data_IF_189018090254
#
_entry.id   IF_189018090254
#
_cell.length_a   1.000
_cell.length_b   1.000
_cell.length_c   1.000
_cell.angle_alpha   90.00
_cell.angle_beta   90.00
_cell.angle_gamma   90.00
#
_symmetry.space_group_name_H-M   'P 1'
#
loop_
_entity.id
_entity.type
_entity.pdbx_description
1 polymer ?
#
# COMPACT_ATOMS: atom_id res chain seq x y z
N UNK A 1 11.95 11.19 -2.42
CA UNK A 1 12.10 10.41 -3.69
C UNK A 1 11.59 8.74 -3.37
N UNK A 2 10.94 8.13 -4.33
CA UNK A 2 10.33 7.13 -4.31
C UNK A 2 11.13 5.82 -4.55
N UNK A 3 10.81 5.27 -3.57
CA UNK A 3 11.94 3.45 -3.37
C UNK A 3 10.90 2.53 -3.65
N UNK A 4 10.99 1.96 -4.38
CA UNK A 4 10.49 0.38 -4.69
C UNK A 4 11.53 -0.86 -3.88
N UNK A 5 10.87 -1.44 -2.76
CA UNK A 5 11.25 -2.32 -2.37
C UNK A 5 10.86 -3.80 -2.07
N UNK A 6 11.92 -4.55 -2.83
CA UNK A 6 11.45 -5.95 -3.53
C UNK A 6 12.31 -6.79 -2.97
N UNK A 7 11.19 -7.79 -1.46
CA UNK A 7 11.67 -8.54 -1.24
C UNK A 7 12.12 -9.94 -1.77
N UNK A 8 13.35 -9.87 -2.12
CA UNK A 8 13.93 -11.57 -3.58
C UNK A 8 13.72 -12.57 -3.04
N UNK A 9 12.46 -13.34 -2.79
CA UNK A 9 12.05 -14.38 -2.62
C UNK A 9 11.19 -15.02 -4.02
N UNK A 10 11.41 -16.52 -4.45
CA UNK A 10 10.47 -16.90 -5.34
C UNK A 10 10.69 -16.03 -6.79
N UNK A 11 9.68 -16.07 -7.46
CA UNK A 11 9.07 -15.44 -8.42
C UNK A 11 9.02 -13.82 -8.55
N UNK A 12 9.19 -13.24 -7.52
CA UNK A 12 8.92 -11.82 -7.69
C UNK A 12 9.67 -11.01 -8.68
N UNK A 13 10.87 -11.39 -8.70
CA UNK A 13 11.94 -10.87 -9.53
C UNK A 13 11.33 -10.32 -11.02
N UNK A 14 10.33 -11.66 -11.30
CA UNK A 14 9.64 -11.67 -12.85
C UNK A 14 8.55 -10.11 -12.95
N UNK A 15 8.51 -9.45 -11.76
CA UNK A 15 7.55 -8.76 -11.99
C UNK A 15 8.04 -6.82 -11.60
N UNK A 16 9.58 -6.99 -11.08
CA UNK A 16 10.12 -5.77 -10.61
C UNK A 16 10.32 -4.82 -11.69
N UNK A 17 10.60 -4.57 -12.83
CA UNK A 17 10.99 -3.68 -14.15
C UNK A 17 9.19 -3.29 -13.68
N UNK A 18 8.21 -3.87 -13.88
CA UNK A 18 6.84 -3.83 -14.06
C UNK A 18 6.23 -2.82 -13.15
N UNK A 19 6.49 -2.89 -12.10
CA UNK A 19 6.20 -2.38 -11.16
C UNK A 19 7.04 -0.82 -10.72
N UNK A 20 8.29 -1.13 -11.05
CA UNK A 20 9.00 0.36 -11.00
C UNK A 20 8.52 1.34 -11.77
N UNK A 21 8.42 0.68 -12.88
CA UNK A 21 8.02 1.79 -14.24
C UNK A 21 6.47 1.84 -13.62
N UNK A 22 5.36 1.06 -13.68
CA UNK A 22 4.05 2.03 -12.67
C UNK A 22 4.05 2.87 -11.32
N UNK A 23 5.04 2.60 -10.55
CA UNK A 23 5.25 3.44 -9.15
C UNK A 23 6.43 4.45 -9.86
N UNK A 24 6.67 4.51 -10.76
CA UNK A 24 7.46 5.43 -11.13
C UNK A 24 8.97 5.84 -9.88
N UNK A 25 9.26 4.86 -10.00
CA UNK A 25 10.29 4.61 -8.94
C UNK A 25 11.69 5.13 -9.51
N UNK A 26 12.24 5.47 -8.21
CA UNK A 26 13.54 6.93 -8.46
C UNK A 26 14.60 5.82 -7.90
N UNK A 27 14.41 4.72 -7.41
CA UNK A 27 15.41 3.65 -7.24
C UNK A 27 14.49 2.02 -6.59
N UNK A 28 15.30 1.52 -6.76
CA UNK A 28 14.44 -0.48 -6.17
C UNK A 28 15.67 -0.75 -5.67
N UNK A 29 15.06 -1.21 -4.30
CA UNK A 29 16.10 -2.04 -3.10
C UNK A 29 15.64 -3.49 -3.35
N UNK A 30 16.88 -4.19 -3.74
CA UNK A 30 16.21 -5.92 -3.90
C UNK A 30 16.82 -6.37 -2.65
N UNK A 31 15.95 -6.58 -1.45
CA UNK A 31 16.30 -6.69 -0.58
C UNK A 31 16.19 -8.76 -0.08
N UNK A 32 17.27 -9.51 0.80
CA UNK A 32 17.09 -10.62 1.01
C UNK A 32 17.73 -11.00 2.41
N UNK A 33 17.62 -12.04 3.09
CA UNK A 33 17.54 -12.13 4.30
C UNK A 33 19.09 -12.92 4.69
N UNK A 34 20.03 -13.16 3.31
CA UNK A 34 20.90 -13.66 3.38
C UNK A 34 22.37 -13.13 3.63
N UNK A 35 23.81 -13.17 3.95
CA UNK A 35 24.95 -12.48 3.98
C UNK A 35 25.33 -12.23 2.66
N UNK A 36 26.01 -10.56 3.19
CA UNK A 36 26.73 -9.92 1.96
C UNK A 36 27.47 -10.77 1.25
N UNK A 37 28.12 -11.60 2.15
CA UNK A 37 29.40 -12.47 1.47
C UNK A 37 28.80 -13.51 0.45
N UNK A 38 27.51 -14.19 0.53
CA UNK A 38 27.01 -15.23 0.09
C UNK A 38 26.69 -15.08 -1.30
N UNK A 39 26.60 -16.24 -1.89
CA UNK A 39 26.14 -16.49 -3.35
C UNK A 39 24.93 -15.52 -3.26
N UNK A 40 23.71 -15.86 -2.72
CA UNK A 40 22.30 -15.31 -2.62
C UNK A 40 22.46 -13.69 -3.20
N UNK A 41 23.36 -12.65 -2.25
CA UNK A 41 23.89 -11.16 -2.80
C UNK A 41 24.05 -11.58 -3.98
N UNK A 42 25.20 -12.04 -4.50
CA UNK A 42 26.27 -11.85 -5.71
C UNK A 42 25.24 -11.78 -6.64
N UNK A 43 24.05 -12.91 -6.65
CA UNK A 43 23.02 -13.28 -7.51
C UNK A 43 22.75 -12.34 -7.57
N UNK A 44 21.31 -11.72 -6.78
CA UNK A 44 20.83 -10.47 -6.46
C UNK A 44 21.70 -8.94 -6.96
N UNK A 45 23.15 -8.54 -6.81
CA UNK A 45 23.81 -7.81 -7.34
C UNK A 45 23.48 -7.99 -8.53
N UNK A 46 24.02 -9.21 -9.58
CA UNK A 46 23.80 -9.55 -10.73
C UNK A 46 22.92 -9.52 -11.94
N UNK A 47 21.33 -9.60 -10.62
CA UNK A 47 20.47 -9.51 -10.73
C UNK A 47 19.65 -8.16 -11.15
N UNK A 48 19.86 -6.92 -10.26
CA UNK A 48 20.49 -5.33 -10.02
C UNK A 48 20.93 -5.20 -11.28
N UNK A 49 22.28 -5.42 -12.02
CA UNK A 49 22.99 -4.76 -12.49
C UNK A 49 22.32 -5.12 -14.32
N UNK A 50 21.46 -6.59 -14.25
CA UNK A 50 20.46 -7.44 -15.38
C UNK A 50 19.62 -5.99 -15.95
N UNK A 51 18.63 -5.76 -14.90
CA UNK A 51 17.43 -5.14 -14.46
C UNK A 51 17.65 -3.52 -14.87
N UNK A 52 18.86 -2.99 -14.20
CA UNK A 52 19.44 -1.70 -14.67
C UNK A 52 19.67 -1.24 -16.62
N UNK A 53 20.80 -2.43 -16.26
CA UNK A 53 20.96 -2.69 -18.20
C UNK A 53 19.75 -2.27 -19.12
N UNK A 54 18.52 -3.34 -18.76
CA UNK A 54 17.66 -3.88 -19.39
C UNK A 54 16.48 -2.28 -19.42
N UNK A 55 16.21 -1.57 -18.51
CA UNK A 55 15.72 -0.48 -17.98
C UNK A 55 16.59 0.83 -19.10
N UNK A 56 17.66 0.80 -19.27
CA UNK A 56 18.36 1.83 -19.90
C UNK A 56 18.08 1.49 -21.23
N UNK A 57 17.75 0.26 -22.03
CA UNK A 57 18.09 -0.32 -23.37
C UNK A 57 16.65 0.34 -23.64
N UNK A 58 15.99 -0.11 -22.63
CA UNK A 58 14.39 0.24 -23.03
C UNK A 58 13.99 1.48 -23.14
N UNK A 59 14.81 2.54 -22.42
CA UNK A 59 14.59 3.80 -22.20
C UNK A 59 15.23 4.58 -23.28
N UNK A 60 16.24 4.07 -24.15
CA UNK A 60 17.41 4.71 -24.84
C UNK A 60 16.35 4.27 -26.16
N UNK A 61 15.80 3.03 -26.11
CA UNK A 61 14.66 2.60 -27.76
C UNK A 61 13.40 3.79 -27.51
N UNK A 62 12.95 4.32 -26.39
CA UNK A 62 11.72 4.84 -26.65
C UNK A 62 12.30 6.86 -26.91
N UNK A 63 13.26 7.13 -26.21
CA UNK A 63 14.13 8.27 -26.24
C UNK A 63 14.65 8.28 -27.88
N UNK A 64 14.84 7.91 -28.87
CA UNK A 64 15.09 7.69 -30.38
C UNK A 64 13.50 7.80 -30.75
N UNK A 65 12.44 6.98 -30.30
CA UNK A 65 11.13 7.67 -30.75
C UNK A 65 10.55 9.03 -30.33
N UNK A 66 11.20 10.21 -29.80
CA UNK A 66 10.88 11.51 -29.50
C UNK A 66 10.19 11.60 -27.82
N UNK A 67 10.45 10.44 -26.99
CA UNK A 67 9.82 10.36 -25.67
C UNK A 67 11.07 11.49 -24.95
N UNK A 68 10.45 12.43 -24.08
CA UNK A 68 11.09 13.16 -22.67
C UNK A 68 11.86 11.46 -22.10
N UNK A 69 12.81 11.54 -22.11
CA UNK A 69 13.49 10.48 -21.27
C UNK A 69 13.74 10.78 -19.56
N UNK A 70 13.24 10.42 -18.49
CA UNK A 70 13.33 9.97 -17.50
C UNK A 70 14.57 9.12 -17.08
N UNK A 71 15.81 9.51 -16.43
CA UNK A 71 16.46 8.23 -15.70
C UNK A 71 15.59 7.00 -15.06
N UNK A 72 16.44 6.31 -15.54
CA UNK A 72 16.25 4.72 -15.30
C UNK A 72 16.31 4.93 -13.62
N UNK A 73 15.27 3.91 -13.02
CA UNK A 73 15.65 3.70 -11.69
C UNK A 73 16.99 3.27 -11.37
N UNK A 74 17.54 3.29 -10.05
CA UNK A 74 19.12 2.77 -9.53
C UNK A 74 18.25 1.73 -8.55
N UNK A 75 18.57 0.44 -9.58
CA UNK A 75 19.06 -0.82 -8.61
C UNK A 75 19.97 -1.48 -8.05
N UNK A 76 19.62 -1.38 -6.59
CA UNK A 76 20.55 -1.83 -5.46
C UNK A 76 20.13 -3.33 -4.79
N UNK A 77 21.24 -3.98 -4.34
CA UNK A 77 20.59 -5.40 -3.63
C UNK A 77 21.16 -5.08 -2.65
N UNK A 78 20.43 -5.53 -1.20
CA UNK A 78 21.04 -5.35 -0.02
C UNK A 78 20.14 -6.59 1.09
N UNK A 79 21.57 -6.71 1.41
CA UNK A 79 21.43 -8.01 2.22
C UNK A 79 20.78 -7.88 3.74
N UNK A 80 20.05 -8.53 4.65
CA UNK A 80 19.53 -7.97 6.01
C UNK A 80 20.45 -8.80 6.67
N UNK A 81 21.23 -9.62 6.54
CA UNK A 81 22.23 -10.44 7.49
C UNK A 81 21.69 -10.90 8.67
N UNK A 82 20.53 -11.95 8.36
CA UNK A 82 19.13 -12.22 9.69
C UNK A 82 18.90 -13.47 8.81
N UNK A 83 19.16 -14.56 9.50
CA UNK A 83 18.98 -15.93 9.24
C UNK A 83 17.19 -16.37 9.77
N UNK A 84 17.00 -16.91 8.73
CA UNK A 84 15.51 -17.70 8.74
C UNK A 84 13.99 -17.40 9.71
N UNK A 85 14.60 -17.04 10.76
CA UNK A 85 13.34 -16.53 11.49
C UNK A 85 12.45 -15.44 11.21
N UNK A 86 11.48 -15.30 11.05
CA UNK A 86 10.51 -14.25 10.94
C UNK A 86 10.79 -12.96 11.78
N UNK A 87 10.99 -13.28 13.06
CA UNK A 87 11.18 -12.09 13.90
C UNK A 87 12.72 -11.08 13.44
N UNK A 88 13.80 -12.03 13.30
CA UNK A 88 14.84 -11.25 12.57
C UNK A 88 15.13 -10.80 11.44
N UNK A 89 14.08 -11.37 10.58
CA UNK A 89 13.68 -10.77 9.20
C UNK A 89 12.84 -9.69 9.28
N UNK A 90 11.92 -9.79 10.00
CA UNK A 90 10.90 -8.32 10.73
C UNK A 90 11.97 -7.06 11.54
N UNK A 91 13.00 -7.21 12.68
CA UNK A 91 13.98 -6.22 12.89
C UNK A 91 14.89 -6.07 12.05
N UNK A 92 15.15 -6.52 11.00
CA UNK A 92 16.49 -6.36 10.55
C UNK A 92 16.08 -5.80 8.90
N UNK A 93 14.43 -6.12 8.76
CA UNK A 93 13.52 -5.18 7.35
C UNK A 93 13.70 -3.59 8.22
N UNK A 94 12.97 -3.20 9.03
CA UNK A 94 12.51 -2.26 10.09
C UNK A 94 13.81 -1.62 10.44
N UNK A 95 15.09 -1.52 10.78
CA UNK A 95 16.68 -1.03 10.88
C UNK A 95 16.20 -0.98 9.51
N UNK A 96 17.37 -1.79 8.48
CA UNK A 96 16.96 -0.99 7.42
C UNK A 96 16.20 -0.35 6.61
N UNK A 97 15.02 0.05 6.45
CA UNK A 97 13.90 1.23 6.21
C UNK A 97 14.19 2.35 6.87
N UNK A 98 14.29 2.50 7.95
CA UNK A 98 14.25 3.49 9.06
C UNK A 98 16.04 4.13 8.54
N UNK A 99 16.94 3.22 8.97
CA UNK A 99 18.44 3.72 8.33
C UNK A 99 18.49 4.53 7.44
N UNK A 100 17.80 3.96 6.23
CA UNK A 100 17.94 4.47 4.77
C UNK A 100 17.25 5.75 4.79
N UNK A 101 16.02 5.95 5.31
CA UNK A 101 15.31 7.03 5.41
C UNK A 101 15.89 8.04 5.76
N UNK A 102 16.92 8.20 7.06
CA UNK A 102 17.61 8.55 7.94
C UNK A 102 18.41 9.36 7.45
N UNK A 103 19.42 8.47 6.45
CA UNK A 103 20.51 8.68 5.95
C UNK A 103 19.60 9.93 4.29
N UNK A 104 18.75 9.54 3.70
CA UNK A 104 18.04 10.40 2.91
C UNK A 104 17.37 11.87 3.50
N UNK A 105 17.44 12.11 4.77
CA UNK A 105 16.90 12.94 5.39
C UNK A 105 18.18 13.70 5.81
N UNK A 106 18.96 13.43 6.18
CA UNK A 106 20.27 14.00 6.69
C UNK A 106 20.80 14.44 4.94
N UNK A 107 21.03 14.13 3.74
CA UNK A 107 21.22 14.11 1.97
C UNK A 107 20.34 15.35 1.88
N UNK A 108 19.67 15.15 1.97
CA UNK A 108 18.45 16.40 1.87
C UNK A 108 18.49 17.33 2.50
N UNK A 109 19.10 17.25 4.05
CA UNK A 109 18.98 18.65 4.85
C UNK A 109 20.88 19.30 4.43
N UNK A 110 21.66 18.53 3.98
CA UNK A 110 22.90 18.83 3.97
C UNK A 110 22.88 19.55 2.39
N UNK A 111 22.45 19.37 1.54
CA UNK A 111 21.88 19.82 0.02
C UNK A 111 21.34 20.82 -0.27
N UNK A 112 20.45 21.38 0.86
CA UNK A 112 19.27 21.95 0.66
C UNK A 112 19.53 24.11 1.60
N UNK A 113 20.30 24.54 1.41
CA UNK A 113 20.01 26.02 1.97
C UNK A 113 18.74 26.50 1.10
N UNK A 114 18.27 25.90 -0.06
CA UNK A 114 17.37 26.70 -0.54
C UNK A 114 16.15 25.17 -1.58
N UNK A 115 15.91 24.18 -0.86
CA UNK A 115 15.03 23.11 -1.69
C UNK A 115 14.04 22.44 -0.97
N UNK A 116 12.83 22.29 -0.69
CA UNK A 116 11.95 21.24 0.11
C UNK A 116 12.54 20.08 0.97
N UNK A 117 12.37 19.98 1.83
CA UNK A 117 12.80 18.78 2.67
C UNK A 117 11.78 17.50 1.82
N UNK A 118 12.46 16.70 0.81
CA UNK A 118 11.55 15.73 0.26
C UNK A 118 11.70 14.46 0.81
N UNK A 119 10.85 14.06 1.59
CA UNK A 119 10.75 13.05 2.17
C UNK A 119 10.23 11.95 1.46
N UNK A 120 10.86 10.77 1.91
CA UNK A 120 10.72 9.92 0.94
C UNK A 120 10.03 8.72 1.27
N UNK A 121 9.39 8.17 -0.15
CA UNK A 121 7.90 7.58 -0.09
C UNK A 121 8.45 5.74 -0.29
N UNK A 122 8.26 4.64 0.23
CA UNK A 122 8.64 3.50 -0.19
C UNK A 122 7.34 2.75 -0.16
N UNK A 123 7.17 1.81 -1.56
CA UNK A 123 6.25 0.61 -1.69
C UNK A 123 7.00 -0.18 -1.30
N UNK A 124 6.31 -1.82 -1.25
CA UNK A 124 6.53 -3.05 -0.81
C UNK A 124 6.08 -3.84 -2.21
N UNK A 125 6.44 -4.57 -2.22
CA UNK A 125 5.46 -5.75 -3.27
C UNK A 125 6.31 -6.72 -2.91
N UNK A 126 5.44 -7.82 -2.36
CA UNK A 126 4.81 -8.76 -1.58
C UNK A 126 4.81 -9.91 -2.59
N UNK A 127 4.95 -11.34 -2.52
CA UNK A 127 4.18 -12.68 -3.17
C UNK A 127 3.72 -13.39 -2.13
N UNK A 128 3.07 -14.66 -2.51
CA UNK A 128 2.21 -15.49 -1.29
C UNK A 128 3.39 -16.03 -0.56
N UNK A 129 4.85 -16.40 -1.70
CA UNK A 129 5.82 -16.84 -0.53
C UNK A 129 6.70 -15.71 -0.38
N UNK A 130 6.66 -15.14 -0.18
CA UNK A 130 7.69 -13.88 0.83
C UNK A 130 7.55 -14.18 1.88
N UNK A 131 8.51 -14.35 2.52
CA UNK A 131 8.86 -14.71 3.87
C UNK A 131 8.36 -13.99 4.55
N UNK A 132 7.31 -14.09 6.10
CA UNK A 132 6.30 -13.55 6.93
C UNK A 132 6.58 -12.44 7.55
N UNK A 133 7.86 -12.61 8.19
CA UNK A 133 8.80 -11.38 8.92
C UNK A 133 8.89 -9.93 8.10
N UNK A 134 9.30 -10.28 7.12
CA UNK A 134 8.89 -8.67 5.90
C UNK A 134 7.52 -7.98 6.32
N UNK A 135 6.20 -8.90 6.23
CA UNK A 135 5.09 -8.17 6.76
C UNK A 135 5.06 -7.99 7.61
N UNK A 136 6.03 -8.96 8.83
CA UNK A 136 5.57 -7.98 10.48
C UNK A 136 6.44 -6.78 10.08
N UNK A 137 7.50 -6.39 10.28
CA UNK A 137 8.62 -5.21 10.03
C UNK A 137 7.73 -4.12 9.27
N UNK A 138 7.28 -4.26 8.13
CA UNK A 138 6.30 -3.63 7.28
C UNK A 138 4.91 -2.94 8.15
N UNK A 139 4.30 -3.76 8.54
CA UNK A 139 3.02 -3.44 9.73
C UNK A 139 4.00 -2.54 11.40
N UNK A 140 4.46 -2.83 11.53
CA UNK A 140 5.62 -2.26 12.35
C UNK A 140 5.88 -0.63 12.02
N UNK A 141 6.73 -0.57 11.12
CA UNK A 141 7.32 0.87 10.46
C UNK A 141 6.29 1.66 9.89
N UNK A 142 5.30 1.36 9.39
CA UNK A 142 3.93 1.77 8.81
C UNK A 142 3.03 2.09 10.45
N UNK A 143 3.37 1.72 11.36
CA UNK A 143 2.72 1.75 12.06
C UNK A 143 3.52 3.23 13.12
N UNK A 144 4.77 2.85 12.94
CA UNK A 144 5.60 3.70 13.90
C UNK A 144 5.70 5.92 12.96
N UNK A 145 4.35 5.26 11.62
CA UNK A 145 4.52 6.62 10.88
C UNK A 145 5.52 6.62 9.75
N UNK A 146 6.00 5.74 9.43
CA UNK A 146 7.11 5.98 8.25
C UNK A 146 5.75 5.54 6.98
N UNK A 147 6.07 6.84 6.04
CA UNK A 147 5.01 6.38 4.59
C UNK A 147 5.84 5.32 4.08
N UNK A 148 5.31 4.04 4.01
CA UNK A 148 5.30 3.12 3.36
C UNK A 148 3.91 2.55 3.27
N UNK A 149 4.08 1.63 1.84
CA UNK A 149 3.00 1.46 1.27
C UNK A 149 3.43 0.00 1.09
N UNK A 150 1.92 -1.14 0.74
CA UNK A 150 2.48 -2.70 0.23
C UNK A 150 1.43 -3.10 -0.89
N UNK A 151 1.94 -4.11 -1.64
CA UNK A 151 1.25 -4.58 -2.89
C UNK A 151 1.62 -5.87 -2.33
N UNK A 152 0.18 -6.83 -2.10
CA UNK A 152 0.55 -8.14 -2.57
C UNK A 152 0.05 -9.10 -3.27
N UNK A 153 0.49 -9.80 -4.00
CA UNK A 153 0.49 -10.50 -5.28
C UNK A 153 0.27 -11.88 -4.97
N UNK A 154 -0.06 -12.44 -6.26
CA UNK A 154 0.20 -13.92 -6.73
C UNK A 154 1.15 -14.05 -7.85
N UNK A 155 2.09 -14.68 -7.87
CA UNK A 155 2.85 -15.30 -9.37
C UNK A 155 2.41 -16.56 -9.73
N UNK A 156 1.94 -16.77 -10.77
CA UNK A 156 1.66 -18.04 -11.24
C UNK A 156 0.60 -18.79 -12.10
N UNK A 157 0.14 -19.54 -12.24
CA UNK A 157 -0.90 -20.62 -12.92
C UNK A 157 -1.79 -20.40 -11.83
N UNK A 158 -3.24 -19.89 -12.32
CA UNK A 158 -4.49 -19.62 -11.37
C UNK A 158 -5.02 -21.22 -11.66
N UNK A 159 -4.14 -22.52 -10.97
CA UNK A 159 -5.15 -23.54 -11.34
C UNK A 159 -6.50 -23.60 -10.80
N UNK A 160 -6.69 -22.95 -9.82
CA UNK A 160 -8.14 -22.38 -8.85
C UNK A 160 -9.47 -22.35 -9.95
N UNK A 161 -8.90 -22.30 -11.14
CA UNK A 161 -10.54 -21.32 -12.08
C UNK A 161 -11.07 -22.70 -11.53
N UNK A 162 -12.46 -22.55 -11.91
CA UNK A 162 -13.44 -23.61 -11.58
C UNK A 162 -13.96 -24.24 -12.63
N UNK A 163 -13.55 -23.91 -13.94
CA UNK A 163 -13.61 -25.02 -15.38
C UNK A 163 -12.43 -24.85 -15.88
N UNK A 164 -12.03 -26.37 -16.29
CA UNK A 164 -10.95 -26.94 -16.76
C UNK A 164 -10.76 -25.75 -18.43
N UNK A 165 -11.64 -25.94 -18.85
CA UNK A 165 -11.40 -24.93 -19.86
C UNK A 165 -11.25 -23.48 -19.91
N UNK A 166 -11.40 -22.73 -18.55
CA UNK A 166 -10.95 -21.14 -17.78
C UNK A 166 -9.47 -21.18 -17.64
N UNK A 167 -9.18 -22.65 -17.49
CA UNK A 167 -7.49 -22.53 -16.95
C UNK A 167 -6.55 -22.96 -18.16
N UNK A 168 -5.39 -21.56 -18.62
CA UNK A 168 -5.01 -21.90 -19.46
C UNK A 168 -3.69 -21.86 -19.55
N UNK A 169 -2.90 -22.30 -19.36
CA UNK A 169 -1.25 -22.25 -19.38
C UNK A 169 -0.30 -22.29 -20.20
N UNK A 170 -1.58 -21.53 -21.06
CA UNK A 170 -0.60 -20.45 -22.71
C UNK A 170 -0.69 -19.02 -21.76
N UNK A 171 -1.34 -18.81 -21.41
CA UNK A 171 -2.09 -17.29 -20.88
C UNK A 171 -0.45 -17.32 -19.32
N UNK A 172 0.26 -15.62 -20.11
CA UNK A 172 1.43 -15.40 -18.98
C UNK A 172 1.07 -15.57 -17.74
N UNK A 173 1.23 -15.75 -16.44
CA UNK A 173 1.91 -16.16 -15.34
C UNK A 173 0.80 -15.05 -14.57
N UNK A 174 -1.09 -15.42 -14.20
CA UNK A 174 -1.58 -13.95 -13.56
C UNK A 174 -0.86 -13.16 -12.41
N UNK A 175 -0.77 -12.24 -12.28
CA UNK A 175 0.12 -11.34 -12.16
C UNK A 175 -1.12 -10.27 -11.05
N UNK A 176 -1.92 -10.65 -10.43
CA UNK A 176 -2.72 -10.19 -9.38
C UNK A 176 -1.98 -9.59 -8.54
N UNK A 177 -2.06 -8.37 -8.17
CA UNK A 177 -1.44 -7.39 -7.00
C UNK A 177 -2.42 -6.60 -6.76
N UNK A 178 -2.65 -6.12 -5.45
CA UNK A 178 -3.69 -5.88 -4.39
C UNK A 178 -3.19 -4.79 -3.63
N UNK A 179 -3.25 -3.41 -3.44
CA UNK A 179 -2.68 -2.50 -2.22
C UNK A 179 -3.63 -3.41 -1.11
N UNK A 180 -2.57 -3.89 0.24
CA UNK A 180 -3.05 -3.62 1.30
C UNK A 180 -2.67 -2.65 1.97
N UNK A 181 -3.59 -2.17 3.03
CA UNK A 181 -3.97 -1.49 4.25
C UNK A 181 -2.95 -1.56 5.10
N UNK A 182 -2.06 -0.98 5.68
CA UNK A 182 -1.47 -0.98 7.08
C UNK A 182 -1.71 -0.51 7.89
N UNK A 183 -0.91 -0.98 8.88
CA UNK A 183 -1.72 -0.17 10.49
C UNK A 183 -1.55 1.62 10.66
N UNK A 184 -0.64 1.95 9.64
CA UNK A 184 -0.13 3.66 9.69
C UNK A 184 -1.13 4.13 8.72
N UNK A 185 -1.76 3.70 7.75
CA UNK A 185 -2.47 3.78 7.05
C UNK A 185 -3.91 3.78 8.07
N UNK A 186 -4.43 3.00 8.63
CA UNK A 186 -5.06 2.99 9.82
C UNK A 186 -5.92 3.65 10.55
N UNK A 187 -4.47 4.28 11.14
CA UNK A 187 -4.44 5.12 12.28
C UNK A 187 -4.55 6.44 11.71
N UNK A 188 -4.16 6.99 10.77
CA UNK A 188 -4.02 7.78 10.09
C UNK A 188 -5.25 8.49 9.45
N UNK A 189 -6.15 7.35 8.68
CA UNK A 189 -7.45 7.81 8.68
C UNK A 189 -8.31 8.36 9.89
N UNK A 190 -7.78 7.00 10.66
CA UNK A 190 -8.78 7.47 12.03
C UNK A 190 -8.94 8.69 12.94
N UNK A 191 -7.35 9.41 13.09
CA UNK A 191 -7.03 10.45 13.26
C UNK A 191 -7.84 11.67 12.43
N UNK A 192 -8.28 11.53 11.32
CA UNK A 192 -8.52 12.44 10.54
C UNK A 192 -10.05 12.49 10.60
N UNK A 193 -10.52 11.17 10.78
CA UNK A 193 -12.19 11.06 10.96
C UNK A 193 -12.25 12.17 12.86
N UNK A 194 -11.21 11.87 13.37
CA UNK A 194 -11.38 12.11 14.62
C UNK A 194 -11.80 13.66 14.90
N UNK A 195 -11.36 14.51 13.96
CA UNK A 195 -10.70 15.94 14.12
C UNK A 195 -11.29 16.59 14.15
N UNK A 196 -12.12 17.81 14.74
CA UNK A 196 -13.22 18.43 15.00
C UNK A 196 -13.98 19.02 14.19
N UNK A 197 -13.01 19.41 12.95
CA UNK A 197 -13.72 19.87 11.70
C UNK A 197 -14.07 18.83 10.81
N UNK A 198 -13.60 17.71 10.59
CA UNK A 198 -14.01 16.05 10.11
C UNK A 198 -15.43 15.66 10.38
N UNK A 199 -16.60 16.33 11.25
CA UNK A 199 -17.22 15.67 11.79
C UNK A 199 -18.36 15.36 10.67
N UNK A 200 -18.52 16.35 9.82
CA UNK A 200 -19.37 16.24 8.50
C UNK A 200 -18.92 15.08 7.90
N UNK A 201 -17.69 14.85 7.57
CA UNK A 201 -17.21 13.69 6.98
C UNK A 201 -17.38 12.56 7.20
N UNK A 202 -17.13 12.58 8.75
CA UNK A 202 -17.12 11.11 9.80
C UNK A 202 -18.86 10.64 9.50
N UNK A 203 -19.58 11.90 9.52
CA UNK A 203 -20.87 11.15 9.63
C UNK A 203 -21.90 10.87 8.20
N UNK A 204 -21.09 11.45 7.19
CA UNK A 204 -21.45 10.85 5.89
C UNK A 204 -20.44 9.44 5.65
N UNK A 205 -19.54 9.46 6.22
CA UNK A 205 -18.89 8.03 6.32
C UNK A 205 -20.16 6.95 6.52
N UNK A 206 -20.40 7.46 7.97
CA UNK A 206 -20.81 6.83 8.61
C UNK A 206 -22.30 6.18 8.47
N UNK A 207 -23.06 7.56 7.52
CA UNK A 207 -24.28 7.45 6.35
C UNK A 207 -24.08 5.97 5.56
N UNK A 208 -22.48 6.23 4.59
CA UNK A 208 -22.39 5.20 4.03
C UNK A 208 -22.19 4.02 4.15
N UNK A 209 -21.95 3.90 5.01
CA UNK A 209 -21.25 2.33 6.18
C UNK A 209 -22.82 1.68 5.94
N UNK A 210 -23.41 2.51 6.94
CA UNK A 210 -24.97 2.13 7.22
C UNK A 210 -25.71 1.52 5.45
N UNK A 211 -25.69 2.06 4.47
CA UNK A 211 -26.39 1.78 3.64
C UNK A 211 -25.78 0.66 2.48
N UNK A 212 -24.13 0.34 2.91
CA UNK A 212 -23.85 -0.51 2.88
C UNK A 212 -24.30 -1.80 3.42
N UNK A 213 -24.44 -1.57 4.63
CA UNK A 213 -24.82 -2.96 5.80
C UNK A 213 -26.53 -2.99 5.42
N UNK A 214 -27.11 -2.53 5.03
CA UNK A 214 -28.23 -2.83 4.89
C UNK A 214 -28.75 -4.55 4.05
N UNK A 215 -27.69 -4.03 3.02
CA UNK A 215 -27.62 -5.28 2.26
C UNK A 215 -26.29 -6.00 2.50
N UNK A 216 -26.28 -6.84 2.60
CA UNK A 216 -24.90 -7.69 2.99
C UNK A 216 -24.49 -7.92 2.03
N UNK A 217 -25.04 -8.34 0.38
CA UNK A 217 -24.47 -8.37 -0.66
C UNK A 217 -24.05 -7.34 -1.59
N UNK A 218 -24.47 -6.05 -1.22
CA UNK A 218 -23.60 -4.60 -1.42
C UNK A 218 -22.31 -4.71 -0.77
N UNK A 219 -22.04 -4.48 0.50
CA UNK A 219 -21.22 -4.52 1.64
C UNK A 219 -20.11 -6.07 1.17
N UNK A 220 -20.35 -7.38 0.41
CA UNK A 220 -19.75 -7.98 -0.03
C UNK A 220 -18.84 -7.94 -1.49
N UNK A 221 -19.76 -7.24 -2.27
CA UNK A 221 -19.10 -7.24 -3.45
C UNK A 221 -18.94 -5.67 -4.25
N UNK A 222 -18.83 -5.11 -3.07
CA UNK A 222 -18.10 -3.83 -2.90
C UNK A 222 -18.88 -2.51 -4.08
N UNK A 223 -20.74 -3.14 -4.05
CA UNK A 223 -20.75 -2.29 -5.08
C UNK A 223 -21.15 -0.68 -5.20
N UNK A 224 -20.92 -0.04 -6.40
CA UNK A 224 -20.77 1.27 -6.33
C UNK A 224 -22.12 2.15 -6.18
N UNK A 225 -21.86 3.38 -5.63
CA UNK A 225 -22.77 3.98 -5.31
C UNK A 225 -23.10 5.75 -5.73
N UNK A 226 -23.62 6.23 -5.50
CA UNK A 226 -23.59 7.73 -6.43
C UNK A 226 -24.40 8.74 -4.94
N UNK A 227 -24.20 9.75 -5.29
CA UNK A 227 -24.22 10.95 -4.02
C UNK A 227 -25.96 11.03 -3.94
N UNK A 228 -27.00 10.47 -5.34
CA UNK A 228 -28.16 10.27 -5.04
C UNK A 228 -28.66 9.18 -4.00
N UNK A 229 -28.08 8.02 -4.27
CA UNK A 229 -28.53 6.42 -3.62
C UNK A 229 -28.26 6.73 -2.28
N UNK A 230 -27.40 7.77 -1.38
CA UNK A 230 -26.65 8.09 -0.39
C UNK A 230 -28.18 8.99 0.26
N UNK A 231 -28.41 10.12 -0.78
CA UNK A 231 -29.43 10.85 -0.27
C UNK A 231 -31.04 10.47 -0.26
N UNK A 232 -31.26 9.39 -1.16
CA UNK A 232 -32.22 9.07 -0.55
C UNK A 232 -32.07 7.71 0.81
N UNK A 233 -31.41 7.08 0.87
CA UNK A 233 -30.96 6.39 2.04
C UNK A 233 -31.09 7.17 2.95
N UNK A 234 -30.45 8.42 3.59
CA UNK A 234 -30.91 9.29 4.01
C UNK A 234 -32.53 9.56 4.39
N UNK A 235 -32.68 10.09 3.35
CA UNK A 235 -34.50 10.67 3.71
C UNK A 235 -35.25 9.30 4.57
N UNK A 236 -34.83 8.04 4.05
CA UNK A 236 -35.62 6.72 4.59
C UNK A 236 -35.34 6.80 5.79
N UNK A 237 -33.91 7.13 6.45
CA UNK A 237 -33.78 6.98 7.59
C UNK A 237 -34.64 8.09 8.70
N UNK A 238 -35.05 9.13 7.86
CA UNK A 238 -35.71 10.15 8.93
C UNK A 238 -34.35 11.44 8.57
N UNK A 239 -33.09 10.79 7.83
CA UNK A 239 -32.07 12.25 7.78
C UNK A 239 -32.18 12.97 6.64
N UNK A 240 -32.01 14.08 6.74
CA UNK A 240 -32.70 15.29 5.68
C UNK A 240 -30.76 15.72 5.22
N UNK A 241 -29.82 14.74 5.21
CA UNK A 241 -28.31 15.22 4.41
C UNK A 241 -28.53 15.41 3.05
N UNK A 242 -28.33 16.65 2.64
CA UNK A 242 -28.60 17.29 1.24
C UNK A 242 -27.69 17.17 0.37
N UNK A 243 -27.96 16.58 -1.01
CA UNK A 243 -26.25 15.72 -2.19
C UNK A 243 -25.77 16.47 -1.84
N UNK A 244 -25.49 18.00 -2.01
CA UNK A 244 -24.50 18.81 -2.01
C UNK A 244 -23.93 19.18 -0.61
N UNK A 245 -24.18 18.18 0.36
CA UNK A 245 -23.73 18.17 1.46
C UNK A 245 -22.50 16.71 1.38
N UNK A 246 -23.35 15.77 0.91
CA UNK A 246 -22.40 14.53 0.69
C UNK A 246 -21.38 14.35 -0.14
N UNK A 247 -21.76 15.16 -1.31
CA UNK A 247 -20.81 15.23 -2.35
C UNK A 247 -19.32 16.19 -2.11
N UNK A 248 -19.93 17.44 -0.78
CA UNK A 248 -18.87 18.35 -0.44
C UNK A 248 -17.81 17.45 0.37
N UNK A 249 -18.49 16.53 1.64
CA UNK A 249 -17.72 15.59 2.04
C UNK A 249 -17.13 14.17 1.48
N UNK A 250 -17.75 13.57 0.51
CA UNK A 250 -17.25 12.95 -0.61
C UNK A 250 -15.44 13.33 -1.15
N UNK A 251 -15.80 14.86 -1.76
CA UNK A 251 -14.89 15.37 -1.78
C UNK A 251 -13.43 15.53 -0.76
N UNK A 252 -13.50 16.31 0.40
CA UNK A 252 -13.00 16.01 1.51
C UNK A 252 -11.79 14.82 1.91
N UNK A 253 -12.89 13.69 1.73
CA UNK A 253 -12.29 12.46 1.10
C UNK A 253 -10.62 12.32 0.49
N UNK A 254 -10.50 13.37 -0.58
CA UNK A 254 -9.46 13.64 -1.33
C UNK A 254 -8.20 14.05 -0.74
N UNK A 255 -8.19 14.92 0.38
CA UNK A 255 -7.33 15.50 1.17
C UNK A 255 -6.32 14.62 1.73
N UNK A 256 -6.99 13.31 1.49
CA UNK A 256 -6.07 12.14 2.35
C UNK A 256 -5.09 11.68 1.03
N UNK A 257 -3.95 11.19 1.76
CA UNK A 257 -3.13 10.44 0.43
C UNK A 257 -3.27 9.63 -0.17
N UNK A 258 -2.89 9.09 -1.51
CA UNK A 258 -4.16 8.28 -2.44
C UNK A 258 -4.09 6.66 -1.66
N UNK A 259 -3.27 6.40 -1.31
CA UNK A 259 -2.53 5.28 -0.36
C UNK A 259 -3.89 5.07 0.36
N UNK A 260 -4.52 6.38 1.18
CA UNK A 260 -5.21 6.54 2.66
C UNK A 260 -6.88 6.61 1.73
N UNK A 261 -7.14 6.84 1.07
CA UNK A 261 -8.35 6.77 0.54
C UNK A 261 -9.51 5.86 0.92
N UNK A 262 -10.48 5.92 1.75
CA UNK A 262 -11.47 5.24 1.95
C UNK A 262 -12.57 4.93 0.97
N UNK A 263 -12.93 5.61 -0.14
CA UNK A 263 -13.41 5.61 -1.24
C UNK A 263 -13.06 5.88 -2.51
N UNK A 264 -12.41 4.81 -3.16
CA UNK A 264 -12.70 5.51 -4.75
C UNK A 264 -13.51 5.96 -5.75
N UNK A 265 -13.26 6.69 -6.72
CA UNK A 265 -13.71 6.99 -7.68
C UNK A 265 -13.73 6.32 -8.86
N UNK A 266 -14.76 6.02 -8.98
CA UNK A 266 -15.37 5.33 -10.44
C UNK A 266 -15.44 5.15 -11.59
N UNK A 267 -16.68 6.65 -11.55
CA UNK A 267 -16.22 7.83 -12.62
C UNK A 267 -16.59 8.93 -12.32
N UNK A 268 -17.07 9.82 -12.82
CA UNK A 268 -17.46 11.50 -12.34
C UNK A 268 -18.38 11.26 -10.88
N UNK A 269 -19.54 10.54 -10.56
CA UNK A 269 -20.96 10.44 -10.07
C UNK A 269 -20.80 9.07 -9.52
N UNK A 270 -19.58 8.35 -9.64
CA UNK A 270 -19.63 6.76 -9.12
C UNK A 270 -18.42 6.84 -8.03
N UNK A 271 -18.94 6.03 -7.07
CA UNK A 271 -17.76 5.56 -5.66
C UNK A 271 -18.11 4.44 -5.21
N UNK A 272 -16.97 3.16 -4.81
CA UNK A 272 -17.06 2.65 -4.58
C UNK A 272 -15.76 2.46 -2.89
N UNK A 273 -16.64 1.64 -1.87
CA UNK A 273 -15.33 1.57 -0.47
C UNK A 273 -14.11 1.02 -1.05
N UNK A 274 -13.55 1.46 -0.64
CA UNK A 274 -11.96 0.53 -0.54
C UNK A 274 -12.20 -0.61 0.30
N UNK A 275 -10.72 -1.29 0.22
CA UNK A 275 -10.36 -2.35 1.43
C UNK A 275 -9.87 -1.52 2.67
N UNK A 276 -9.11 -0.12 2.22
CA UNK A 276 -8.94 0.01 3.94
C UNK A 276 -10.45 0.84 4.56
N UNK A 277 -11.28 1.24 3.29
CA UNK A 277 -12.78 1.91 3.95
C UNK A 277 -13.41 1.02 4.45
N UNK A 278 -13.78 -0.34 4.14
CA UNK A 278 -14.22 -1.66 5.06
C UNK A 278 -13.51 -1.41 6.04
N UNK A 279 -12.15 -1.56 6.27
CA UNK A 279 -11.42 -1.51 7.53
C UNK A 279 -11.90 -0.48 8.46
N UNK A 280 -11.99 0.46 8.41
CA UNK A 280 -12.19 1.74 8.91
C UNK A 280 -13.12 1.84 9.32
N UNK A 281 -14.50 0.84 8.89
CA UNK A 281 -15.94 1.02 9.15
C UNK A 281 -15.69 0.37 10.00
N UNK A 282 -15.44 -1.27 9.94
CA UNK A 282 -15.18 -2.08 11.30
C UNK A 282 -14.95 -1.20 12.67
N UNK A 283 -13.39 -0.34 12.48
CA UNK A 283 -13.18 0.03 13.53
C UNK A 283 -14.08 1.34 14.13
N UNK A 284 -14.94 2.20 13.07
CA UNK A 284 -15.59 3.45 13.70
C UNK A 284 -17.23 3.07 14.46
N UNK A 285 -17.44 1.67 13.82
CA UNK A 285 -18.85 1.32 14.52
C UNK A 285 -18.77 0.19 15.81
N UNK A 286 -17.20 0.13 15.71
CA UNK A 286 -17.40 -0.62 17.14
C UNK A 286 -17.51 0.39 18.45
N UNK A 287 -18.96 0.95 18.93
CA UNK A 287 -18.66 1.77 20.31
C UNK A 287 -17.88 1.34 21.28
N UNK A 288 -16.84 2.61 21.92
CA UNK A 288 -15.94 2.22 23.00
C UNK A 288 -16.65 1.25 23.66
N UNK A 289 -16.27 -0.15 23.66
CA UNK A 289 -16.85 -1.20 25.02
C UNK A 289 -15.34 -1.39 25.63
N UNK A 290 -14.12 -0.92 25.12
CA UNK A 290 -12.95 -1.39 25.78
C UNK A 290 -12.15 0.05 26.12
N UNK A 291 -12.65 1.21 26.56
CA UNK A 291 -12.35 2.35 27.45
C UNK A 291 -11.91 1.42 28.86
N UNK A 292 -12.03 0.32 29.07
CA UNK A 292 -11.53 -0.14 30.38
C UNK A 292 -10.41 -1.53 30.01
N UNK A 293 -8.96 -0.40 29.61
CA UNK A 293 -8.11 -1.45 30.12
C UNK A 293 -7.67 -1.54 31.40
N UNK A 294 -8.53 -2.07 31.83
CA UNK A 294 -7.80 -3.27 32.95
C UNK A 294 -6.24 -3.51 32.81
N UNK A 295 -5.83 -2.90 33.60
CA UNK A 295 -3.80 -2.92 33.58
C UNK A 295 -3.71 -4.38 33.19
N UNK A 296 -3.13 -4.82 31.63
CA UNK A 296 -2.74 -6.07 31.61
C UNK A 296 -1.35 -6.04 32.46
N UNK A 297 -0.59 -5.26 33.03
CA UNK A 297 0.44 -5.88 33.70
C UNK A 297 0.31 -6.86 35.01
N UNK A 298 -0.79 -7.37 35.10
CA UNK A 298 -0.97 -8.80 36.37
C UNK A 298 -1.43 -9.83 35.68
N UNK A 299 -1.16 -10.28 34.27
CA UNK A 299 -1.00 -11.73 33.76
C UNK A 299 -0.08 -12.18 33.26
N UNK A 300 0.92 -11.87 33.49
CA UNK A 300 2.38 -12.44 33.13
C UNK A 300 2.91 -12.60 34.69
N UNK A 301 2.58 -13.64 35.18
CA UNK A 301 3.53 -14.13 36.54
C UNK A 301 4.21 -15.81 36.28
#
# INVERSE_FOLDING_TARGET
>A
MKTLIVPMHGSIGSVVEDFARKFDADRVLLVHPWKPEGAAHQNAEKFAEFLQSNMEKSLERNRGLGGRGRNPPLFQARALNCYEKAIDIAVAFERMVIEDMQELQKQADEESEERPIVVPSYEVIMIETTPIGYSFGLMSISGAGVDIGCHIGTIGFEIRKPRRTQFDPSLPNIRTFEKIPLMGDIQSVREWLSLPKRTGSRRIFELIISWYRENDTRWQNREIFTTIDINQFSKDLGSEEQQNTIANQLASFRELPERQHVFERVTHSEYRITPLGKLIARTILIPLWESGVEDFSTHFR
#
